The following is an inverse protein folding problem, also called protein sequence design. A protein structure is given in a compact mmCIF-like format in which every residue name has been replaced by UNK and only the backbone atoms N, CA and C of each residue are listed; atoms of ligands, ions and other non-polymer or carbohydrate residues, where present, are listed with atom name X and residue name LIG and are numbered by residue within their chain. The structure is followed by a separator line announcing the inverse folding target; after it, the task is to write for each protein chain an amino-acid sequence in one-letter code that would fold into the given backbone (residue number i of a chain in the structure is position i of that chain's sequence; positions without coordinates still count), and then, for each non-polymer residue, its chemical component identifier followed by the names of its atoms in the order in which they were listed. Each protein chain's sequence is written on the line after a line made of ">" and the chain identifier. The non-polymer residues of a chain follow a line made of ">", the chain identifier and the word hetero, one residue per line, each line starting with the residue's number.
data_IF_869626686999
#
_entry.id   IF_869626686999
#
_cell.length_a   1.000
_cell.length_b   1.000
_cell.length_c   1.000
_cell.angle_alpha   90.00
_cell.angle_beta   90.00
_cell.angle_gamma   90.00
#
_symmetry.space_group_name_H-M   'P 1'
#
loop_
_entity.id
_entity.type
_entity.pdbx_description
1 polymer ?
#
# COMPACT_ATOMS: atom_id res chain seq x y z
N UNK A 1 4.17 5.79 -13.18
CA UNK A 1 4.32 5.33 -12.51
C UNK A 1 2.83 5.10 -12.51
N UNK A 2 2.08 3.77 -12.40
CA UNK A 2 0.33 4.26 -12.28
C UNK A 2 0.41 3.37 -11.06
N UNK A 3 -0.01 3.49 -9.88
CA UNK A 3 -1.15 3.04 -8.37
C UNK A 3 -2.09 2.71 -8.96
N UNK A 4 -2.78 1.57 -8.81
CA UNK A 4 -4.09 1.20 -8.82
C UNK A 4 -4.75 0.33 -7.66
N UNK A 5 -5.10 1.08 -6.67
CA UNK A 5 -5.98 0.64 -5.17
C UNK A 5 -6.92 -0.33 -6.11
N UNK A 6 -6.77 -1.81 -5.64
CA UNK A 6 -7.20 -2.53 -6.64
C UNK A 6 -8.87 -3.06 -5.11
N UNK A 7 -8.05 -3.20 -3.78
CA UNK A 7 -9.46 -3.74 -3.09
C UNK A 7 -9.11 -3.30 -1.23
N UNK A 8 -9.59 -2.85 -0.69
CA UNK A 8 -9.84 -1.79 0.36
C UNK A 8 -11.36 -2.87 1.69
N UNK A 9 -10.92 -3.32 2.22
CA UNK A 9 -11.40 -3.84 3.22
C UNK A 9 -11.53 -3.16 4.56
N UNK A 10 -12.37 -2.52 4.79
CA UNK A 10 -12.22 -1.61 6.62
C UNK A 10 -13.42 -2.11 7.54
N UNK A 11 -13.64 -3.64 7.96
CA UNK A 11 -14.33 -4.51 8.99
C UNK A 11 -13.97 -3.49 10.64
N UNK A 12 -15.12 -3.52 11.00
CA UNK A 12 -15.05 -3.32 12.34
C UNK A 12 -14.32 -3.72 13.81
N UNK A 13 -12.42 -3.52 13.53
CA UNK A 13 -11.60 -4.07 14.93
C UNK A 13 -10.15 -4.59 13.81
N UNK A 14 -10.61 -4.75 12.31
CA UNK A 14 -9.35 -4.83 11.72
C UNK A 14 -9.70 -4.58 10.04
N UNK A 15 -8.74 -3.89 9.76
CA UNK A 15 -8.37 -3.13 8.05
C UNK A 15 -7.86 -4.37 7.13
N UNK A 16 -8.04 -4.72 6.15
CA UNK A 16 -6.94 -5.37 5.50
C UNK A 16 -7.50 -4.26 4.09
N UNK A 17 -5.85 -4.13 3.44
CA UNK A 17 -5.42 -3.29 2.39
C UNK A 17 -5.00 -4.00 1.51
N UNK A 18 -5.16 -4.42 0.02
CA UNK A 18 -4.61 -4.55 -0.76
C UNK A 18 -4.57 -3.63 -2.16
N UNK A 19 -3.44 -3.25 -1.85
CA UNK A 19 -2.74 -2.65 -3.46
C UNK A 19 -1.93 -3.47 -4.37
N UNK A 20 -2.66 -3.45 -5.95
CA UNK A 20 -2.01 -3.33 -7.20
C UNK A 20 -1.01 -2.22 -7.30
N UNK A 21 0.25 -2.67 -7.75
CA UNK A 21 1.29 -1.46 -8.01
C UNK A 21 1.47 -2.60 -9.03
N UNK A 22 1.70 -1.60 -9.92
CA UNK A 22 1.77 -1.65 -11.90
C UNK A 22 3.29 -0.46 -12.20
N UNK A 23 4.34 -0.99 -12.40
CA UNK A 23 5.39 -0.40 -12.99
C UNK A 23 5.57 -0.19 -14.13
N UNK A 24 5.36 0.73 -15.34
CA UNK A 24 5.55 0.58 -16.83
C UNK A 24 6.81 1.07 -17.33
N UNK A 25 7.80 0.67 -18.27
CA UNK A 25 8.62 1.26 -18.79
C UNK A 25 8.57 1.73 -20.17
N UNK A 26 7.77 2.73 -20.29
CA UNK A 26 7.36 2.78 -21.92
C UNK A 26 5.91 2.16 -22.20
N UNK A 27 5.61 1.56 -23.41
CA UNK A 27 4.47 0.10 -23.07
C UNK A 27 4.85 -1.03 -22.98
N UNK A 28 6.04 -1.28 -21.97
CA UNK A 28 6.35 -2.70 -21.36
C UNK A 28 5.87 -2.52 -19.67
N UNK A 29 4.78 -3.61 -19.11
CA UNK A 29 4.94 -3.78 -17.88
C UNK A 29 5.80 -4.40 -17.08
N UNK A 30 6.89 -3.82 -16.42
CA UNK A 30 8.48 -4.51 -15.66
C UNK A 30 8.50 -4.65 -14.38
N UNK A 31 6.95 -4.41 -13.61
CA UNK A 31 6.40 -4.79 -12.32
C UNK A 31 4.68 -4.41 -12.31
N UNK A 32 4.54 -5.76 -11.86
CA UNK A 32 2.74 -6.18 -11.60
C UNK A 32 2.80 -7.15 -10.01
N UNK A 33 2.74 -6.15 -9.31
CA UNK A 33 2.40 -7.11 -7.92
C UNK A 33 0.99 -6.64 -6.72
N UNK A 34 0.57 -7.38 -6.67
CA UNK A 34 -0.77 -7.32 -5.47
C UNK A 34 0.07 -7.36 -3.87
N UNK A 35 0.33 -6.40 -2.92
CA UNK A 35 0.59 -6.09 -2.25
C UNK A 35 -0.56 -6.54 -0.75
N UNK A 36 -0.07 -7.14 0.33
CA UNK A 36 -1.62 -6.71 1.21
C UNK A 36 -1.03 -6.44 2.66
N UNK A 37 -1.45 -5.15 3.30
CA UNK A 37 -1.56 -5.02 4.35
C UNK A 37 -2.45 -5.39 5.56
N UNK A 38 -2.27 -5.94 6.53
CA UNK A 38 -3.65 -6.55 7.45
C UNK A 38 -3.97 -5.57 8.96
N UNK A 39 -4.18 -4.91 9.75
CA UNK A 39 -3.83 -4.33 11.10
C UNK A 39 -4.88 -4.68 11.67
N UNK A 40 -5.27 -5.18 13.54
CA UNK A 40 -5.84 -5.62 14.11
C UNK A 40 -5.74 -4.71 15.13
N UNK A 41 -7.05 -3.88 15.42
CA UNK A 41 -6.79 -2.73 16.61
C UNK A 41 -8.74 -3.31 17.35
N UNK A 42 -7.48 -3.02 18.75
CA UNK A 42 -9.26 -3.41 20.05
C UNK A 42 -9.79 -2.40 19.64
N UNK A 43 -11.03 -2.81 19.71
CA UNK A 43 -12.43 -1.88 19.42
C UNK A 43 -12.67 -1.74 20.85
N UNK A 44 -12.40 -0.07 21.45
CA UNK A 44 -13.26 0.39 22.39
C UNK A 44 -13.92 1.58 21.73
N UNK A 45 -15.30 1.36 21.03
CA UNK A 45 -15.78 2.22 20.51
C UNK A 45 -16.66 3.17 21.19
N UNK A 46 -15.52 4.44 21.77
CA UNK A 46 -16.25 5.87 22.14
C UNK A 46 -16.64 6.68 21.25
N UNK A 47 -17.27 7.18 20.55
CA UNK A 47 -17.64 8.39 19.99
C UNK A 47 -16.29 9.16 19.04
N UNK A 48 -15.84 10.34 19.03
CA UNK A 48 -15.17 11.14 18.39
C UNK A 48 -13.54 10.50 18.27
N UNK A 49 -13.15 9.57 19.27
CA UNK A 49 -11.50 8.98 19.44
C UNK A 49 -11.76 7.99 18.55
N UNK A 50 -12.65 7.01 18.06
CA UNK A 50 -13.10 6.28 17.69
C UNK A 50 -12.87 6.64 15.73
N UNK A 51 -12.93 8.28 15.22
CA UNK A 51 -13.17 8.76 14.24
C UNK A 51 -11.44 8.88 14.07
N UNK A 52 -10.70 9.34 14.85
CA UNK A 52 -9.21 9.90 15.40
C UNK A 52 -8.63 8.77 15.05
N UNK A 53 -9.03 7.64 15.88
CA UNK A 53 -8.27 6.42 15.77
C UNK A 53 -8.36 5.88 14.16
N UNK A 54 -9.51 5.55 13.85
CA UNK A 54 -10.21 5.00 12.11
C UNK A 54 -8.97 5.65 11.18
N UNK A 55 -8.70 6.98 11.36
CA UNK A 55 -7.82 7.72 10.34
C UNK A 55 -6.64 7.82 10.65
N UNK A 56 -6.08 7.37 12.16
CA UNK A 56 -4.54 7.20 12.47
C UNK A 56 -4.48 5.76 11.89
N UNK A 57 -5.54 4.40 12.00
CA UNK A 57 -5.26 3.16 11.73
C UNK A 57 -4.98 3.63 10.32
N UNK A 58 -5.78 3.58 9.81
CA UNK A 58 -5.77 4.38 8.06
C UNK A 58 -4.52 4.60 7.39
N UNK A 59 -4.09 5.53 8.34
CA UNK A 59 -2.27 6.19 7.98
C UNK A 59 -1.86 4.92 8.27
N UNK A 60 -1.78 4.03 8.75
CA UNK A 60 -0.90 2.84 8.95
C UNK A 60 -0.90 2.02 8.69
N UNK A 61 -2.10 1.77 8.22
CA UNK A 61 -2.17 0.49 7.39
C UNK A 61 -1.75 0.87 6.12
N UNK A 62 -2.01 1.91 5.25
CA UNK A 62 -0.96 2.46 3.88
C UNK A 62 0.10 2.82 4.23
N UNK A 63 0.97 3.10 5.14
CA UNK A 63 2.09 3.10 5.33
C UNK A 63 3.11 2.09 5.39
N UNK A 64 2.10 0.56 6.19
CA UNK A 64 2.68 -0.32 5.95
C UNK A 64 2.74 -1.44 4.82
N UNK A 65 1.64 -0.72 3.74
CA UNK A 65 1.54 -1.31 2.65
C UNK A 65 2.85 -0.69 1.44
N UNK A 66 2.91 0.72 1.75
CA UNK A 66 3.84 1.38 1.34
C UNK A 66 5.41 0.94 1.45
N UNK A 67 6.16 0.77 2.86
CA UNK A 67 6.83 0.03 3.43
C UNK A 67 7.21 -1.62 2.96
N UNK A 68 5.82 -2.10 2.86
CA UNK A 68 6.37 -3.94 1.91
C UNK A 68 6.66 -3.25 0.51
N UNK A 69 6.27 -2.00 -0.40
CA UNK A 69 6.49 -2.10 -1.69
C UNK A 69 7.62 -1.52 -1.64
N UNK A 70 8.18 -0.66 -0.94
CA UNK A 70 9.90 -0.05 -1.01
C UNK A 70 10.54 -0.75 -0.57
N UNK A 71 10.59 -1.87 0.47
CA UNK A 71 11.26 -3.17 0.75
C UNK A 71 11.11 -3.93 -0.50
N UNK A 72 10.39 -4.13 -1.34
CA UNK A 72 10.54 -4.86 -2.40
C UNK A 72 11.58 -4.50 -2.90
N UNK A 73 12.64 -6.05 -3.24
CA UNK A 73 13.87 -5.94 -3.99
C UNK A 73 13.49 -6.10 -5.87
N UNK A 74 12.50 -6.08 -6.22
CA UNK A 74 12.50 -6.32 -7.59
C UNK A 74 11.46 -4.95 -7.96
N UNK A 75 10.65 -4.40 -6.88
CA UNK A 75 10.24 -2.78 -6.70
C UNK A 75 11.34 -1.84 -7.09
N UNK A 76 12.44 -1.96 -6.44
CA UNK A 76 13.93 -1.74 -5.89
C UNK A 76 14.48 -1.51 -7.53
N UNK A 77 14.54 -2.70 -7.76
CA UNK A 77 15.15 -3.11 -8.69
C UNK A 77 15.01 -2.43 -10.02
N UNK A 78 13.18 -2.43 -10.48
CA UNK A 78 12.96 -2.11 -11.64
C UNK A 78 13.13 -0.59 -11.46
N UNK A 79 12.53 -0.02 -10.49
CA UNK A 79 12.80 1.34 -10.14
C UNK A 79 14.49 2.48 -10.66
N UNK A 80 15.35 1.48 -10.23
CA UNK A 80 16.78 2.10 -10.39
C UNK A 80 16.76 2.01 -11.65
N UNK A 81 16.33 0.58 -12.54
CA UNK A 81 16.50 0.37 -13.51
C UNK A 81 15.99 2.03 -14.69
N UNK A 82 14.87 1.96 -14.33
CA UNK A 82 14.12 2.91 -15.43
C UNK A 82 14.79 4.54 -14.74
N UNK A 83 14.67 4.85 -13.82
CA UNK A 83 15.80 5.75 -13.12
C UNK A 83 17.23 6.18 -13.62
N UNK A 84 18.03 5.30 -14.31
CA UNK A 84 19.17 5.12 -15.11
C UNK A 84 18.96 4.81 -17.11
N UNK A 85 17.92 4.86 -17.27
CA UNK A 85 17.35 4.93 -18.67
C UNK A 85 17.01 6.33 -19.05
N UNK A 86 16.82 7.34 -18.28
CA UNK A 86 16.50 8.66 -18.49
C UNK A 86 18.10 9.41 -18.55
N UNK A 87 17.87 9.96 -19.83
CA UNK A 87 19.22 10.75 -19.43
C UNK A 87 18.58 12.31 -18.99
#
# INVERSE_FOLDING_TARGET
>A
MTVSLSDVHVLDGHAELAGRFIVSDGRAVVYDKVLRAQTKWDVQFIGGLAAQDGMMQTTAIFQSLLHQLFDDPEFIEVSRKIAMSYP
#
